data_IF_628023361449
#
_entry.id   IF_628023361449
#
_cell.length_a   1.000
_cell.length_b   1.000
_cell.length_c   1.000
_cell.angle_alpha   90.00
_cell.angle_beta   90.00
_cell.angle_gamma   90.00
#
_symmetry.space_group_name_H-M   'P 1'
#
loop_
_entity.id
_entity.type
_entity.pdbx_description
1 polymer ?
#
# COMPACT_ATOMS: atom_id res chain seq x y z
N UNK A 1 12.78 -6.53 8.78
CA UNK A 1 11.43 -5.60 9.02
C UNK A 1 11.59 -4.42 7.67
N UNK A 2 10.95 -4.14 7.12
CA UNK A 2 11.21 -3.15 6.08
C UNK A 2 10.55 -2.06 7.33
N UNK A 3 11.73 -1.26 7.72
CA UNK A 3 11.66 0.24 8.00
C UNK A 3 11.56 1.08 7.73
N UNK A 4 10.81 1.91 7.35
CA UNK A 4 10.43 3.15 7.18
C UNK A 4 11.01 3.97 8.06
N UNK A 5 11.93 4.97 8.11
CA UNK A 5 11.72 6.25 8.96
C UNK A 5 11.93 7.25 8.42
N UNK A 6 10.70 7.96 8.95
CA UNK A 6 10.68 9.23 8.17
C UNK A 6 11.42 9.80 8.25
N UNK A 7 11.66 10.88 6.97
CA UNK A 7 12.67 11.79 6.54
C UNK A 7 12.66 13.29 7.68
N UNK A 8 13.74 13.20 8.25
CA UNK A 8 14.10 15.11 9.10
C UNK A 8 12.88 15.55 8.29
N UNK A 9 12.33 16.16 8.96
CA UNK A 9 11.18 17.67 8.96
C UNK A 9 12.26 19.16 8.59
N UNK A 10 12.73 18.91 8.00
CA UNK A 10 13.68 20.06 7.06
C UNK A 10 14.58 19.37 5.92
N UNK A 11 14.06 19.69 5.41
CA UNK A 11 15.14 19.78 3.77
C UNK A 11 14.82 18.17 3.02
N UNK A 12 14.38 18.44 1.99
CA UNK A 12 14.47 17.38 0.99
C UNK A 12 14.79 16.16 1.28
N UNK A 13 14.17 15.34 2.50
CA UNK A 13 14.38 13.97 2.73
C UNK A 13 13.46 13.29 2.04
N UNK A 14 13.74 12.50 1.16
CA UNK A 14 13.05 11.14 0.94
C UNK A 14 12.97 10.58 1.67
N UNK A 15 11.70 9.81 1.69
CA UNK A 15 11.57 8.80 2.91
C UNK A 15 12.40 7.48 2.07
N UNK A 16 13.06 6.46 3.11
CA UNK A 16 14.16 5.93 2.52
C UNK A 16 13.28 4.60 2.71
N UNK A 17 13.35 3.43 1.82
CA UNK A 17 13.34 2.16 2.34
C UNK A 17 14.13 1.50 2.71
N UNK A 18 14.56 1.26 3.92
CA UNK A 18 15.43 0.74 4.83
C UNK A 18 15.01 -0.23 4.82
N UNK A 19 15.64 -1.55 4.39
CA UNK A 19 15.79 -3.42 4.88
C UNK A 19 16.28 -3.20 6.00
N UNK A 20 15.75 -3.74 7.17
CA UNK A 20 16.52 -3.74 8.32
C UNK A 20 16.72 -5.33 8.58
N UNK A 21 17.16 -6.41 7.44
CA UNK A 21 17.75 -7.26 7.31
C UNK A 21 16.89 -8.53 7.97
N UNK A 22 15.75 -8.25 8.86
CA UNK A 22 14.72 -9.28 9.41
C UNK A 22 13.22 -9.40 8.00
N UNK A 23 13.39 -10.85 7.85
CA UNK A 23 12.52 -11.74 7.11
C UNK A 23 10.80 -10.84 7.30
N UNK A 24 10.28 -11.09 6.04
CA UNK A 24 8.94 -9.58 6.13
C UNK A 24 8.15 -11.48 5.19
N UNK A 25 6.60 -11.68 6.25
CA UNK A 25 6.22 -12.58 5.39
C UNK A 25 4.83 -11.84 4.70
N UNK A 26 5.22 -12.22 3.40
CA UNK A 26 4.10 -11.70 2.44
C UNK A 26 3.25 -12.38 2.09
N UNK A 27 2.09 -12.48 1.90
CA UNK A 27 1.06 -13.46 1.15
C UNK A 27 -0.21 -12.02 0.41
N UNK A 28 -0.30 -12.91 -0.40
CA UNK A 28 -1.46 -12.35 -1.58
C UNK A 28 -2.65 -12.87 -1.38
N UNK A 29 -3.37 -11.88 -1.22
CA UNK A 29 -4.87 -11.35 -1.04
C UNK A 29 -5.82 -11.92 -2.16
N UNK A 30 -6.41 -13.20 -2.76
CA UNK A 30 -6.56 -13.99 -4.02
C UNK A 30 -7.87 -13.32 -4.25
N UNK A 31 -9.01 -12.64 -3.51
CA UNK A 31 -9.57 -11.82 -4.47
C UNK A 31 -9.50 -10.45 -4.91
N UNK A 32 -8.76 -10.23 -5.04
CA UNK A 32 -8.61 -8.81 -5.79
C UNK A 32 -8.70 -8.37 -7.71
N UNK A 33 -9.17 -8.24 -8.07
CA UNK A 33 -9.71 -8.83 -9.55
C UNK A 33 -8.69 -7.66 -10.59
N UNK A 34 -8.40 -6.88 -10.09
CA UNK A 34 -8.16 -4.98 -10.98
C UNK A 34 -6.34 -5.23 -10.22
N UNK A 35 -6.07 -5.55 -9.32
CA UNK A 35 -4.83 -5.27 -8.82
C UNK A 35 -3.81 -6.32 -8.35
N UNK A 36 -2.49 -6.20 -8.07
CA UNK A 36 -2.21 -7.43 -7.40
C UNK A 36 -2.26 -7.25 -5.96
N UNK A 37 -2.35 -7.35 -4.66
CA UNK A 37 -2.90 -7.04 -3.63
C UNK A 37 -1.99 -7.97 -2.49
N UNK A 38 -1.37 -7.89 -1.56
CA UNK A 38 -0.20 -8.01 -1.00
C UNK A 38 -0.73 -8.11 0.43
N UNK A 39 -1.09 -9.00 1.83
CA UNK A 39 -0.48 -8.62 3.05
C UNK A 39 1.08 -9.03 3.42
N UNK A 40 1.72 -7.76 3.77
CA UNK A 40 2.74 -7.67 4.35
C UNK A 40 2.94 -7.86 5.78
N UNK A 41 3.33 -9.15 6.56
CA UNK A 41 3.60 -8.29 8.21
C UNK A 41 5.15 -8.61 8.37
N UNK A 42 5.25 -8.08 9.48
CA UNK A 42 6.93 -8.13 10.51
C UNK A 42 6.91 -9.45 10.42
N UNK A 43 7.86 -10.06 10.87
CA UNK A 43 8.57 -11.60 11.14
C UNK A 43 7.79 -12.11 12.55
N UNK A 44 7.76 -11.00 13.38
CA UNK A 44 7.14 -11.14 14.81
C UNK A 44 5.95 -10.73 14.87
N UNK A 45 4.70 -10.60 13.91
CA UNK A 45 3.50 -10.87 13.87
C UNK A 45 3.14 -9.44 14.58
N UNK A 46 3.73 -8.39 14.86
CA UNK A 46 3.54 -6.76 15.67
C UNK A 46 3.08 -5.70 14.43
N UNK A 47 3.35 -6.19 13.30
CA UNK A 47 2.42 -5.14 12.76
C UNK A 47 2.32 -5.69 11.19
N UNK A 48 1.19 -5.01 10.31
CA UNK A 48 0.91 -5.55 9.27
C UNK A 48 0.58 -4.63 8.08
N UNK A 49 0.73 -4.51 7.15
CA UNK A 49 0.09 -3.27 6.05
C UNK A 49 -0.47 -4.16 5.26
N UNK A 50 -1.32 -3.26 4.10
CA UNK A 50 -1.71 -4.42 2.60
C UNK A 50 -0.96 -3.37 1.45
N UNK A 51 0.02 -3.74 0.61
CA UNK A 51 0.46 -3.42 -0.32
C UNK A 51 -0.17 -3.42 -1.80
N UNK A 52 -0.92 -2.84 -2.44
CA UNK A 52 -1.66 -2.70 -3.65
C UNK A 52 -0.53 -2.46 -4.83
N UNK A 53 -0.40 -3.02 -5.68
CA UNK A 53 0.53 -2.68 -6.94
C UNK A 53 -0.67 -2.82 -8.05
N UNK A 54 -0.50 -1.41 -8.58
CA UNK A 54 -1.65 -1.11 -9.55
C UNK A 54 -0.95 -1.34 -10.99
N UNK A 55 -1.33 -2.40 -11.77
CA UNK A 55 -0.94 -3.41 -12.99
C UNK A 55 -1.25 -2.70 -14.06
N UNK A 56 -0.49 -2.12 -15.63
CA UNK A 56 -1.26 -1.60 -16.42
C UNK A 56 -2.09 -2.31 -17.46
N UNK A 57 -2.72 -2.71 -16.62
CA UNK A 57 -3.59 -4.09 -17.34
C UNK A 57 -4.87 -4.85 -15.96
N UNK A 58 -6.28 -5.12 -16.49
CA UNK A 58 -6.86 -6.13 -15.25
C UNK A 58 -6.17 -7.10 -15.30
N UNK A 59 -6.11 -7.20 -13.57
CA UNK A 59 -5.19 -8.76 -13.25
C UNK A 59 -5.92 -10.13 -13.96
N UNK A 60 -7.56 -9.74 -13.62
CA UNK A 60 -8.28 -10.91 -14.17
C UNK A 60 -8.07 -11.61 -15.42
N UNK A 61 -8.17 -10.24 -16.58
CA UNK A 61 -8.34 -10.42 -17.75
C UNK A 61 -6.88 -10.18 -18.46
N UNK A 62 -5.48 -10.19 -18.18
CA UNK A 62 -4.33 -10.11 -18.00
C UNK A 62 -4.05 -8.73 -19.19
N UNK A 63 -3.25 -8.58 -20.10
CA UNK A 63 -2.77 -7.58 -20.89
C UNK A 63 -3.68 -7.20 -22.00
N UNK A 64 -4.33 -8.20 -22.48
CA UNK A 64 -5.37 -7.29 -23.43
C UNK A 64 -6.81 -6.73 -22.90
N UNK A 65 -6.96 -6.41 -21.46
CA UNK A 65 -7.75 -5.78 -21.28
C UNK A 65 -6.79 -4.40 -20.66
N UNK A 66 -6.63 -3.72 -21.31
CA UNK A 66 -5.50 -2.25 -20.54
C UNK A 66 -6.35 -1.33 -19.35
N UNK A 67 -5.50 -0.96 -18.45
CA UNK A 67 -5.79 -0.11 -17.89
C UNK A 67 -4.87 1.14 -17.07
N UNK A 68 -5.19 2.41 -17.04
CA UNK A 68 -4.68 3.64 -17.08
C UNK A 68 -4.04 3.45 -15.64
N UNK A 69 -2.47 3.61 -15.54
CA UNK A 69 -1.89 3.16 -14.50
C UNK A 69 -2.06 4.66 -13.03
N UNK A 70 -2.44 5.87 -13.67
CA UNK A 70 -2.48 7.27 -12.57
C UNK A 70 -3.75 6.67 -11.96
N UNK A 71 -4.42 5.86 -12.08
CA UNK A 71 -5.91 5.01 -10.86
C UNK A 71 -5.17 4.69 -9.62
N UNK A 72 -3.85 4.55 -9.74
CA UNK A 72 -3.02 4.62 -8.13
C UNK A 72 -3.15 5.58 -7.70
N UNK A 73 -2.24 6.94 -7.99
CA UNK A 73 -2.90 8.34 -7.53
C UNK A 73 -4.03 8.71 -7.05
N UNK A 74 -4.91 8.40 -8.26
CA UNK A 74 -6.36 9.06 -8.13
C UNK A 74 -7.45 8.21 -6.64
N UNK A 75 -6.39 6.76 -7.16
CA UNK A 75 -7.06 6.24 -5.78
C UNK A 75 -5.90 6.76 -4.13
N UNK A 76 -5.08 6.75 -4.55
CA UNK A 76 -4.68 7.88 -2.90
C UNK A 76 -5.57 8.97 -2.79
N UNK A 77 -5.75 9.71 -3.16
CA UNK A 77 -5.98 10.74 -3.31
C UNK A 77 -7.14 11.15 -2.84
N UNK A 78 -8.23 10.08 -3.76
CA UNK A 78 -9.87 10.10 -2.85
C UNK A 78 -9.79 9.46 -1.55
N UNK A 79 -8.49 8.63 -1.03
CA UNK A 79 -8.98 8.05 0.25
C UNK A 79 -8.26 8.92 1.08
N UNK A 80 -7.44 9.47 0.84
CA UNK A 80 -6.54 10.75 1.55
C UNK A 80 -8.19 12.10 1.78
N UNK A 81 -8.99 12.27 1.05
CA UNK A 81 -9.81 12.82 0.56
C UNK A 81 -10.95 12.87 1.61
N UNK A 82 -11.39 11.47 1.39
CA UNK A 82 -12.40 10.74 2.04
C UNK A 82 -12.42 10.53 3.57
N UNK A 83 -10.46 10.31 3.75
CA UNK A 83 -10.52 10.47 5.55
C UNK A 83 -10.45 12.21 6.04
N UNK A 84 -10.19 12.70 5.25
CA UNK A 84 -10.29 14.42 5.92
C UNK A 84 -11.78 14.64 5.79
N UNK A 85 -12.90 14.02 5.14
CA UNK A 85 -14.26 14.29 5.51
C UNK A 85 -14.86 13.59 6.45
N UNK A 86 -14.36 11.93 6.79
CA UNK A 86 -14.85 11.30 7.58
C UNK A 86 -13.40 10.49 8.32
N UNK A 87 -13.01 11.02 9.38
CA UNK A 87 -12.14 10.21 10.18
C UNK A 87 -12.45 8.52 10.12
N UNK A 88 -11.21 7.85 10.30
CA UNK A 88 -11.61 6.27 10.38
C UNK A 88 -12.40 5.50 9.02
N UNK A 89 -13.05 5.91 8.76
CA UNK A 89 -14.18 5.32 7.43
C UNK A 89 -14.01 4.70 6.28
N UNK A 90 -11.98 4.95 6.10
CA UNK A 90 -11.12 3.41 5.57
C UNK A 90 -10.22 3.69 6.09
N UNK A 91 -9.42 2.94 5.36
CA UNK A 91 -7.79 2.67 5.53
C UNK A 91 -7.00 3.68 5.40
N UNK A 92 -6.28 4.03 6.32
CA UNK A 92 -4.99 5.10 5.86
C UNK A 92 -4.14 5.14 4.81
N UNK A 93 -4.10 5.42 3.92
CA UNK A 93 -3.07 5.54 2.51
C UNK A 93 -1.62 5.83 3.50
N UNK A 94 -0.76 5.41 3.79
CA UNK A 94 0.33 5.08 4.31
C UNK A 94 1.47 6.33 3.22
N UNK A 95 1.13 6.08 2.27
CA UNK A 95 2.18 5.88 0.79
C UNK A 95 1.17 5.89 -0.33
N UNK A 96 2.13 6.23 -1.27
CA UNK A 96 1.89 6.12 -2.54
C UNK A 96 2.90 6.46 -3.64
N UNK A 97 3.75 5.63 -4.55
CA UNK A 97 4.45 5.54 -5.32
C UNK A 97 4.23 5.61 -6.75
N UNK A 98 3.65 6.80 -7.43
CA UNK A 98 2.63 6.88 -8.60
C UNK A 98 4.31 6.85 -9.93
N UNK A 99 5.09 5.83 -9.31
CA UNK A 99 6.47 5.94 -10.28
C UNK A 99 6.01 4.28 -10.92
N UNK A 100 6.24 3.66 -9.62
CA UNK A 100 5.95 2.40 -9.58
C UNK A 100 4.60 1.50 -9.51
N UNK A 101 3.50 2.70 -9.38
CA UNK A 101 2.53 1.77 -9.07
C UNK A 101 1.63 1.51 -8.08
N UNK A 102 2.42 1.71 -6.59
CA UNK A 102 2.74 0.96 -5.44
C UNK A 102 1.46 1.98 -4.49
N UNK A 103 0.37 1.36 -4.11
CA UNK A 103 -0.09 2.37 -2.93
C UNK A 103 0.08 1.02 -1.60
N UNK A 104 0.47 1.90 -0.46
CA UNK A 104 0.62 1.26 0.97
C UNK A 104 -0.56 1.71 1.71
N UNK A 105 -1.31 0.71 2.44
CA UNK A 105 -2.45 1.32 3.28
C UNK A 105 -2.47 0.14 4.73
N UNK A 106 -2.57 0.77 5.88
CA UNK A 106 -2.23 0.60 7.15
C UNK A 106 -3.55 -0.36 7.33
N UNK A 107 -3.36 -1.40 7.69
CA UNK A 107 -4.66 -2.32 7.87
C UNK A 107 -4.16 -2.53 9.64
N UNK A 108 -5.18 -1.69 10.09
CA UNK A 108 -5.63 -2.19 11.68
C UNK A 108 -5.84 -3.36 11.64
N UNK A 109 -4.86 -4.08 12.62
CA UNK A 109 -5.42 -5.38 12.91
C UNK A 109 -6.02 -5.23 14.04
N UNK A 110 -8.02 -5.18 13.76
CA UNK A 110 -8.80 -5.63 14.44
C UNK A 110 -8.27 -6.72 15.09
N UNK A 111 -8.30 -6.15 16.24
CA UNK A 111 -8.49 -7.30 17.51
C UNK A 111 -9.72 -8.48 16.91
N UNK A 112 -9.47 -9.36 16.43
CA UNK A 112 -10.22 -10.59 15.75
C UNK A 112 -10.22 -11.41 17.06
N UNK A 113 -10.93 -10.82 18.31
CA UNK A 113 -11.28 -12.20 19.32
C UNK A 113 -11.95 -13.53 18.55
#
# INVERSE_FOLDING_TARGET
MIVWKPGKRGGGGRDELVSDGAASIVVPIEHSYLNEVLRVTSSDGSQSCVVKVFLPFAKFAGPAVPLEVERCKRQYEASVYIQSLIPDCCEAPLFCDDVNNICKQKVYLDALG
#
